data_IF_229004284577
#
_entry.id   IF_229004284577
#
_cell.length_a   1.000
_cell.length_b   1.000
_cell.length_c   1.000
_cell.angle_alpha   90.00
_cell.angle_beta   90.00
_cell.angle_gamma   90.00
#
_symmetry.space_group_name_H-M   'P 1'
#
loop_
_entity.id
_entity.type
_entity.pdbx_description
1 polymer ?
#
# COMPACT_ATOMS: atom_id res chain seq x y z
N UNK A 1 -5.21 -16.21 -5.56
CA UNK A 1 -6.26 -15.24 -5.26
C UNK A 1 -7.10 -14.23 -4.53
N UNK A 2 -8.33 -15.55 -4.18
CA UNK A 2 -9.39 -14.71 -3.39
C UNK A 2 -8.58 -14.28 -2.26
N UNK A 3 -7.67 -14.84 -1.52
CA UNK A 3 -7.40 -14.64 -0.01
C UNK A 3 -6.76 -13.33 0.02
N UNK A 4 -5.88 -12.70 -1.04
CA UNK A 4 -5.41 -11.15 -1.01
C UNK A 4 -6.19 -10.15 -1.53
N UNK A 5 -7.26 -11.10 -1.67
CA UNK A 5 -8.19 -9.36 -2.15
C UNK A 5 -9.03 -9.42 -0.84
N UNK A 6 -9.46 -10.58 0.00
CA UNK A 6 -10.37 -10.51 1.16
C UNK A 6 -8.83 -9.74 1.91
N UNK A 7 -8.13 -10.17 2.08
CA UNK A 7 -7.29 -9.61 2.97
C UNK A 7 -7.59 -7.89 2.84
N UNK A 8 -6.52 -7.58 1.77
CA UNK A 8 -6.83 -6.28 1.31
C UNK A 8 -8.12 -5.24 1.48
N UNK A 9 -9.52 -6.34 1.22
CA UNK A 9 -10.30 -5.41 1.42
C UNK A 9 -11.02 -5.34 3.21
N UNK A 10 -10.25 -6.09 3.94
CA UNK A 10 -10.40 -6.44 5.04
C UNK A 10 -10.03 -5.35 6.04
N UNK A 11 -8.41 -5.31 5.32
CA UNK A 11 -7.35 -4.44 6.22
C UNK A 11 -8.00 -2.84 5.65
N UNK A 12 -8.10 -2.34 4.43
CA UNK A 12 -9.47 -1.25 4.23
C UNK A 12 -10.28 -0.64 4.79
N UNK A 13 -10.99 -1.95 5.19
CA UNK A 13 -12.37 -2.11 6.29
C UNK A 13 -11.73 -1.82 7.94
N UNK A 14 -10.57 -1.94 8.03
CA UNK A 14 -10.39 -2.22 9.66
C UNK A 14 -9.66 -0.64 9.46
N UNK A 15 -8.93 -0.29 8.51
CA UNK A 15 -8.64 0.97 8.58
C UNK A 15 -9.83 2.39 8.77
N UNK A 16 -10.61 2.20 8.05
CA UNK A 16 -11.78 3.08 7.87
C UNK A 16 -12.71 3.24 9.13
N UNK A 17 -12.48 1.87 9.69
CA UNK A 17 -13.10 1.46 11.08
C UNK A 17 -12.14 2.31 12.14
N UNK A 18 -11.51 2.08 12.04
CA UNK A 18 -9.99 3.22 13.18
C UNK A 18 -10.34 3.83 13.04
N UNK A 19 -9.96 4.54 12.08
CA UNK A 19 -10.20 6.11 11.63
C UNK A 19 -11.93 6.61 11.89
N UNK A 20 -12.67 5.88 12.35
CA UNK A 20 -14.33 6.15 12.52
C UNK A 20 -14.16 6.15 14.24
N UNK A 21 -13.82 5.26 14.53
CA UNK A 21 -13.89 5.21 16.33
C UNK A 21 -12.35 6.17 17.21
N UNK A 22 -11.41 7.03 15.87
CA UNK A 22 -11.04 7.72 16.24
C UNK A 22 -11.82 9.59 16.37
N UNK A 23 -12.57 9.16 15.66
CA UNK A 23 -13.09 10.52 15.42
C UNK A 23 -14.39 10.70 16.50
N UNK A 24 -14.88 9.21 16.60
CA UNK A 24 -15.60 9.19 17.76
C UNK A 24 -15.50 9.44 19.47
N UNK A 25 -14.12 8.15 19.53
CA UNK A 25 -13.51 8.42 21.10
C UNK A 25 -12.27 9.14 20.83
N UNK A 26 -12.63 10.15 21.91
CA UNK A 26 -11.44 11.25 21.93
C UNK A 26 -10.68 10.78 22.72
N UNK A 27 -9.56 9.85 21.91
CA UNK A 27 -8.39 9.05 22.30
C UNK A 27 -7.29 10.33 23.11
N UNK A 28 -6.79 10.31 24.37
CA UNK A 28 -5.77 10.96 24.89
C UNK A 28 -4.36 10.83 24.22
N UNK A 29 -4.39 10.48 23.22
CA UNK A 29 -3.04 9.95 22.65
C UNK A 29 -1.72 11.71 22.31
N UNK A 30 -0.90 11.40 22.71
CA UNK A 30 -0.06 12.83 22.37
C UNK A 30 -0.27 13.33 20.86
N UNK A 31 -0.17 14.38 20.48
CA UNK A 31 -0.25 15.28 19.32
C UNK A 31 0.52 14.70 18.38
N UNK A 32 2.01 14.26 18.40
CA UNK A 32 2.76 13.51 17.59
C UNK A 32 2.60 11.85 17.15
N UNK A 33 1.86 11.35 18.43
CA UNK A 33 1.61 10.07 18.24
C UNK A 33 0.35 9.45 17.62
N UNK A 34 -0.15 10.93 17.17
CA UNK A 34 -1.71 11.09 15.99
C UNK A 34 -1.19 11.37 15.07
N UNK A 35 0.14 12.02 14.94
CA UNK A 35 0.87 12.56 13.44
C UNK A 35 0.79 11.17 12.73
N UNK A 36 1.76 10.38 13.66
CA UNK A 36 2.21 9.02 13.02
C UNK A 36 1.52 8.25 13.01
N UNK A 37 0.43 7.79 13.64
CA UNK A 37 -0.80 7.16 13.85
C UNK A 37 -1.41 7.44 12.12
N UNK A 38 -1.55 8.66 11.80
CA UNK A 38 -2.38 9.28 10.41
C UNK A 38 -1.64 9.01 9.33
N UNK A 39 -0.25 8.91 10.07
CA UNK A 39 0.78 8.87 8.50
C UNK A 39 0.89 6.89 8.27
N UNK A 40 1.01 6.33 9.35
CA UNK A 40 1.07 4.53 8.99
C UNK A 40 -0.53 4.30 8.37
N UNK A 41 -1.27 5.12 9.16
CA UNK A 41 -2.33 4.46 8.32
C UNK A 41 -2.86 4.78 6.57
N UNK A 42 -2.10 5.71 6.02
CA UNK A 42 -1.57 6.58 5.04
C UNK A 42 -1.42 5.46 4.08
N UNK A 43 0.29 5.17 4.45
CA UNK A 43 0.87 4.02 3.77
C UNK A 43 0.50 3.02 3.67
N UNK A 44 -0.67 2.79 5.17
CA UNK A 44 -1.05 0.93 4.74
C UNK A 44 -2.30 1.22 4.00
N UNK A 45 -3.19 2.01 4.20
CA UNK A 45 -4.33 2.53 3.01
C UNK A 45 -3.62 2.16 1.77
N UNK A 46 -2.60 2.83 1.36
CA UNK A 46 -1.86 3.16 -0.33
C UNK A 46 -1.44 1.27 -0.26
N UNK A 47 -1.22 0.54 0.62
CA UNK A 47 -0.27 -0.39 0.33
C UNK A 47 -1.51 -1.39 -0.05
N UNK A 48 -2.46 -1.59 0.84
CA UNK A 48 -3.77 -2.82 0.39
C UNK A 48 -4.81 -1.92 -0.40
N UNK A 49 -4.98 -1.09 -1.06
CA UNK A 49 -5.17 -0.46 -2.08
C UNK A 49 -4.54 -0.90 -3.59
N UNK A 50 -3.30 -0.72 -3.75
CA UNK A 50 -2.88 -1.01 -5.02
C UNK A 50 -2.78 -3.07 -4.63
N UNK A 51 -2.65 -3.56 -3.59
CA UNK A 51 -2.67 -5.17 -3.48
C UNK A 51 -4.17 -4.96 -4.25
N UNK A 52 -5.21 -4.81 -3.49
CA UNK A 52 -6.32 -5.17 -4.12
C UNK A 52 -6.77 -4.36 -5.90
N UNK A 53 -5.69 -4.06 -6.37
CA UNK A 53 -6.46 -3.45 -7.73
C UNK A 53 -5.67 -4.82 -8.53
N UNK A 54 -4.18 -4.81 -8.07
CA UNK A 54 -3.33 -5.47 -8.79
C UNK A 54 -3.87 -7.36 -8.63
N UNK A 55 -4.82 -7.77 -7.90
CA UNK A 55 -5.57 -8.78 -7.69
C UNK A 55 -6.80 -8.59 -8.36
N UNK A 56 -7.57 -7.83 -8.39
CA UNK A 56 -8.30 -7.73 -9.52
C UNK A 56 -8.34 -7.29 -10.49
N UNK A 57 -7.06 -6.81 -11.29
CA UNK A 57 -6.96 -7.01 -12.62
C UNK A 57 -6.36 -7.97 -12.80
N UNK A 58 -5.59 -8.79 -12.15
CA UNK A 58 -4.92 -10.38 -12.28
C UNK A 58 -6.14 -11.34 -12.63
N UNK A 59 -7.58 -11.23 -11.96
CA UNK A 59 -8.47 -12.10 -11.44
C UNK A 59 -8.99 -11.85 -13.14
N UNK A 60 -9.35 -10.52 -13.27
CA UNK A 60 -10.17 -9.71 -14.38
C UNK A 60 -9.10 -10.65 -15.62
N UNK A 61 -7.98 -10.56 -16.14
CA UNK A 61 -7.53 -11.01 -17.07
C UNK A 61 -7.58 -12.81 -17.20
N UNK A 62 -8.17 -13.39 -15.58
CA UNK A 62 -8.05 -14.89 -15.54
C UNK A 62 -9.51 -15.08 -16.44
N UNK A 63 -10.07 -14.08 -16.03
CA UNK A 63 -12.41 -14.53 -16.51
C UNK A 63 -12.15 -13.94 -17.66
N UNK A 64 -11.16 -13.10 -18.47
CA UNK A 64 -11.61 -13.02 -19.83
C UNK A 64 -10.82 -14.05 -20.96
N UNK A 65 -9.44 -14.60 -20.03
CA UNK A 65 -8.73 -15.89 -21.00
C UNK A 65 -10.08 -16.63 -20.78
N UNK A 66 -10.39 -17.07 -19.70
CA UNK A 66 -11.38 -18.39 -19.62
C UNK A 66 -12.49 -18.30 -19.94
N UNK A 67 -13.21 -16.93 -20.65
CA UNK A 67 -14.51 -16.61 -21.42
C UNK A 67 -14.09 -17.24 -22.63
N UNK A 68 -12.70 -15.93 -23.62
CA UNK A 68 -12.29 -16.57 -24.68
C UNK A 68 -12.42 -18.20 -25.29
N UNK A 69 -11.62 -18.85 -24.15
CA UNK A 69 -11.22 -19.83 -24.35
C UNK A 69 -12.57 -21.32 -24.47
N UNK A 70 -13.95 -20.94 -23.55
CA UNK A 70 -15.16 -21.32 -23.77
C UNK A 70 -15.79 -21.06 -25.01
N UNK A 71 -15.51 -19.86 -25.59
CA UNK A 71 -16.25 -19.76 -26.64
C UNK A 71 -15.63 -20.15 -27.95
N UNK A 72 -13.75 -20.24 -27.71
CA UNK A 72 -13.08 -21.19 -29.10
C UNK A 72 -13.55 -22.52 -28.77
N UNK A 73 -13.82 -22.95 -27.52
CA UNK A 73 -13.75 -24.65 -27.28
C UNK A 73 -15.03 -25.04 -28.08
N UNK A 74 -16.25 -24.86 -28.45
CA UNK A 74 -17.52 -24.84 -29.09
C UNK A 74 -16.92 -25.05 -30.55
N UNK A 75 -16.43 -23.84 -31.09
CA UNK A 75 -15.53 -23.82 -32.50
C UNK A 75 -14.56 -24.46 -32.25
N UNK A 76 -14.94 -25.98 -33.50
CA UNK A 76 -13.77 -26.82 -33.73
C UNK A 76 -12.43 -25.99 -34.33
N UNK A 77 -11.68 -25.12 -34.26
CA UNK A 77 -10.72 -23.80 -34.91
C UNK A 77 -9.31 -24.67 -34.27
N UNK A 78 -8.84 -24.84 -35.45
CA UNK A 78 -7.26 -25.24 -35.06
C UNK A 78 -6.58 -23.50 -34.85
N UNK A 79 -6.38 -23.11 -33.48
CA UNK A 79 -5.94 -22.12 -33.05
C UNK A 79 -3.79 -22.14 -33.32
N UNK A 80 -4.07 -22.07 -34.08
CA UNK A 80 -2.44 -21.44 -34.53
C UNK A 80 -2.07 -20.45 -34.28
N UNK A 81 -1.63 -20.53 -32.58
CA UNK A 81 -1.40 -19.66 -31.82
C UNK A 81 0.13 -18.20 -32.59
N UNK A 82 -0.32 -17.05 -33.19
CA UNK A 82 1.00 -16.67 -33.53
C UNK A 82 2.39 -16.12 -32.16
N UNK A 83 3.35 -16.59 -31.72
CA UNK A 83 4.02 -16.35 -31.19
C UNK A 83 4.05 -14.46 -30.71
N UNK A 84 3.30 -13.87 -31.64
CA UNK A 84 3.68 -12.42 -32.02
C UNK A 84 2.44 -12.01 -30.82
N UNK A 85 1.45 -12.98 -30.51
CA UNK A 85 0.63 -12.16 -29.81
C UNK A 85 1.08 -12.26 -28.70
N UNK A 86 1.79 -13.07 -27.69
CA UNK A 86 2.79 -12.96 -26.95
C UNK A 86 3.11 -11.35 -26.04
N UNK A 87 4.11 -10.77 -27.25
CA UNK A 87 3.91 -9.50 -26.98
C UNK A 87 2.64 -8.17 -26.16
N UNK A 88 2.91 -7.99 -24.92
CA UNK A 88 2.35 -7.44 -24.08
C UNK A 88 2.77 -6.29 -24.66
N UNK A 89 1.99 -5.12 -25.16
CA UNK A 89 2.69 -3.60 -25.54
C UNK A 89 2.99 -3.12 -24.06
N UNK A 90 4.25 -1.87 -24.16
CA UNK A 90 5.52 -1.41 -22.85
C UNK A 90 3.94 -0.81 -22.21
N UNK A 91 2.97 -0.51 -22.59
CA UNK A 91 1.83 0.73 -21.96
C UNK A 91 0.76 -0.46 -21.13
N UNK A 92 0.79 -1.45 -21.91
CA UNK A 92 0.10 -2.61 -20.80
C UNK A 92 0.67 -3.10 -19.44
N UNK A 93 2.22 -3.30 -19.51
CA UNK A 93 3.32 -3.61 -19.05
C UNK A 93 3.17 -2.99 -17.83
N UNK A 94 3.81 -0.81 -18.32
CA UNK A 94 3.66 -0.30 -17.33
C UNK A 94 2.05 -0.09 -16.11
N UNK A 95 1.14 -0.39 -17.17
CA UNK A 95 0.07 -0.37 -15.82
C UNK A 95 0.12 -1.49 -15.17
N UNK A 96 0.61 -2.47 -15.18
CA UNK A 96 0.76 -3.76 -14.47
C UNK A 96 1.74 -3.76 -13.34
N UNK A 97 2.62 -3.04 -13.60
CA UNK A 97 4.02 -2.56 -13.09
C UNK A 97 3.78 -1.78 -12.07
N UNK A 98 2.97 -0.50 -11.99
CA UNK A 98 2.38 0.87 -11.00
C UNK A 98 1.83 0.08 -9.81
N UNK A 99 1.00 -0.62 -9.68
CA UNK A 99 0.40 -0.92 -8.42
C UNK A 99 1.45 -1.88 -7.73
N UNK A 100 2.91 -2.51 -8.33
CA UNK A 100 3.53 -3.23 -7.53
C UNK A 100 4.33 -2.03 -7.02
N UNK A 101 5.03 -1.39 -7.46
CA UNK A 101 5.89 -0.02 -7.68
C UNK A 101 5.10 0.67 -5.98
N UNK A 102 3.51 0.78 -6.35
CA UNK A 102 3.49 1.99 -5.50
C UNK A 102 2.76 1.17 -3.86
N UNK A 103 2.59 -0.60 -4.14
CA UNK A 103 2.94 -0.96 -3.11
C UNK A 103 3.95 -1.47 -2.14
N UNK A 104 5.17 -1.18 -3.08
CA UNK A 104 6.55 -1.14 -2.52
C UNK A 104 6.79 -0.06 -1.92
N UNK A 105 6.11 1.55 -2.36
CA UNK A 105 6.37 2.38 -1.44
C UNK A 105 5.57 2.46 0.15
N UNK A 106 3.75 1.96 -0.68
CA UNK A 106 3.24 1.59 0.90
C UNK A 106 3.62 0.99 2.05
N UNK A 107 4.57 -0.15 1.68
CA UNK A 107 5.29 -1.22 2.60
C UNK A 107 6.20 -0.43 3.45
N UNK A 108 7.60 0.09 2.29
CA UNK A 108 7.99 0.86 3.43
C UNK A 108 7.27 1.86 4.09
N UNK A 109 6.70 2.40 3.59
CA UNK A 109 6.01 4.09 4.41
C UNK A 109 5.35 3.21 5.66
N UNK A 110 4.94 2.42 5.63
CA UNK A 110 4.03 2.05 6.78
C UNK A 110 5.51 0.78 7.61
N UNK A 111 6.62 0.36 7.30
CA UNK A 111 7.44 -0.20 7.85
C UNK A 111 8.36 0.82 9.37
N UNK A 112 8.71 2.62 8.49
CA UNK A 112 9.12 3.43 9.07
C UNK A 112 8.07 4.03 9.65
N UNK A 113 7.20 4.36 9.47
CA UNK A 113 5.75 4.91 10.19
C UNK A 113 5.72 4.31 11.40
N UNK A 114 5.80 2.58 11.84
CA UNK A 114 6.27 1.68 13.07
C UNK A 114 7.28 1.89 13.78
N UNK A 115 8.81 1.79 12.53
CA UNK A 115 9.73 2.27 13.59
C UNK A 115 9.63 3.39 14.42
N UNK A 116 8.99 4.79 13.56
CA UNK A 116 8.64 5.86 14.36
C UNK A 116 7.60 5.87 15.54
N UNK A 117 6.80 4.91 15.67
CA UNK A 117 6.12 4.70 16.30
C UNK A 117 6.46 3.99 17.65
N UNK A 118 7.15 3.06 17.86
CA UNK A 118 8.37 2.64 18.84
C UNK A 118 9.35 3.39 19.60
N UNK A 119 9.83 4.01 18.52
CA UNK A 119 10.81 4.61 18.96
C UNK A 119 10.04 5.83 19.92
N UNK A 120 9.08 6.78 19.44
CA UNK A 120 7.98 7.43 19.99
C UNK A 120 7.89 7.04 21.43
N UNK A 121 7.19 5.58 21.52
CA UNK A 121 6.64 5.44 22.87
C UNK A 121 8.13 4.85 23.62
N UNK A 122 9.19 4.30 23.60
CA UNK A 122 10.15 4.45 23.63
C UNK A 122 10.64 5.17 24.85
N UNK A 123 10.74 6.42 23.68
CA UNK A 123 10.98 7.54 24.52
C UNK A 123 10.12 8.05 25.36
N UNK A 124 8.41 7.88 25.26
CA UNK A 124 7.90 8.51 26.68
C UNK A 124 8.15 6.78 27.50
N UNK A 125 8.27 5.99 27.24
CA UNK A 125 8.74 4.84 28.87
C UNK A 125 9.85 5.65 29.52
N UNK A 126 10.75 5.91 28.92
CA UNK A 126 12.23 6.02 28.88
C UNK A 126 12.36 7.82 29.74
N UNK A 127 10.70 8.52 29.73
CA UNK A 127 11.24 10.01 30.32
C UNK A 127 9.96 10.46 30.44
N UNK A 128 8.64 10.43 30.32
CA UNK A 128 7.36 11.03 30.41
C UNK A 128 6.97 12.04 30.73
N UNK A 129 8.19 12.87 31.18
CA UNK A 129 7.92 14.46 31.85
C UNK A 129 8.20 14.92 30.70
N UNK A 130 9.70 14.37 30.00
CA UNK A 130 9.89 15.10 28.82
C UNK A 130 9.10 15.15 27.22
N UNK A 131 8.49 13.68 27.82
CA UNK A 131 7.23 13.78 26.27
C UNK A 131 6.41 14.37 26.46
N UNK A 132 5.58 14.67 27.68
CA UNK A 132 4.01 15.46 27.92
C UNK A 132 4.79 16.72 27.49
N UNK A 133 5.95 17.30 27.44
CA UNK A 133 6.42 18.73 26.79
C UNK A 133 7.18 18.72 25.67
N UNK A 134 6.42 17.65 24.87
CA UNK A 134 7.46 17.73 23.70
C UNK A 134 6.23 18.04 22.35
N UNK A 135 7.08 18.73 21.79
CA UNK A 135 6.05 19.63 20.91
C UNK A 135 6.28 19.09 19.59
N UNK A 136 4.83 19.39 18.77
CA UNK A 136 4.57 18.80 17.48
C UNK A 136 5.65 18.57 16.56
N UNK A 137 7.02 19.52 16.81
CA UNK A 137 7.44 19.70 15.51
C UNK A 137 8.49 18.48 15.70
N UNK A 138 8.51 17.57 16.79
CA UNK A 138 9.19 16.37 16.64
C UNK A 138 8.83 15.37 15.56
N UNK A 139 7.54 15.11 15.98
CA UNK A 139 6.58 14.72 14.87
C UNK A 139 6.54 15.23 13.50
N UNK A 140 6.67 16.41 13.00
CA UNK A 140 6.77 16.96 11.60
C UNK A 140 8.20 16.67 11.25
N UNK A 141 9.12 16.85 11.56
CA UNK A 141 10.56 16.04 11.81
C UNK A 141 10.39 15.37 11.15
N UNK A 142 9.90 13.48 12.13
CA UNK A 142 10.03 12.38 11.68
C UNK A 142 9.31 11.99 10.71
N UNK A 143 8.22 13.09 10.14
CA UNK A 143 7.50 12.80 9.25
C UNK A 143 8.46 13.08 7.81
N UNK A 144 8.87 14.27 8.14
CA UNK A 144 9.58 15.03 6.63
C UNK A 144 10.57 13.96 6.31
N UNK A 145 11.81 13.43 7.58
CA UNK A 145 12.83 12.37 7.66
C UNK A 145 12.01 11.07 6.64
N UNK A 146 11.00 10.84 6.78
CA UNK A 146 10.38 9.66 6.68
C UNK A 146 10.18 9.81 5.67
N UNK A 147 9.81 10.60 4.30
CA UNK A 147 8.67 11.32 3.33
C UNK A 147 10.30 11.61 2.44
N UNK A 148 11.41 12.15 3.07
CA UNK A 148 12.22 12.33 2.15
C UNK A 148 12.96 10.64 1.88
N UNK A 149 13.11 9.93 3.02
CA UNK A 149 13.58 8.31 2.77
C UNK A 149 12.85 7.87 1.62
N UNK A 150 11.72 7.92 1.97
CA UNK A 150 10.61 7.15 0.89
C UNK A 150 10.95 7.80 -0.41
N UNK A 151 10.86 9.19 -1.05
CA UNK A 151 11.70 9.88 -2.10
C UNK A 151 13.11 9.56 -2.49
N UNK A 152 13.33 9.13 -1.50
CA UNK A 152 14.71 8.62 -1.98
C UNK A 152 15.26 7.52 -2.77
N UNK A 153 14.13 6.60 -2.08
CA UNK A 153 14.50 5.37 -2.33
C UNK A 153 13.63 4.89 -3.90
N UNK A 154 12.41 5.86 -4.10
CA UNK A 154 12.00 6.12 -5.00
C UNK A 154 12.70 6.38 -6.57
N UNK A 155 13.36 7.81 -6.09
CA UNK A 155 14.17 7.84 -7.30
C UNK A 155 15.46 7.09 -7.53
N UNK A 156 16.33 6.26 -6.38
CA UNK A 156 17.15 5.21 -6.91
C UNK A 156 16.26 3.67 -7.57
N UNK A 157 14.95 3.98 -7.52
CA UNK A 157 14.51 2.29 -7.45
C UNK A 157 14.54 2.84 -9.72
N UNK A 158 13.73 4.60 -9.71
CA UNK A 158 13.42 4.21 -11.07
C UNK A 158 14.19 3.81 -12.37
N UNK A 159 15.52 4.22 -12.09
CA UNK A 159 16.27 3.43 -13.68
C UNK A 159 16.18 2.08 -13.43
N UNK A 160 15.82 1.36 -13.17
CA UNK A 160 15.80 -0.44 -12.82
C UNK A 160 14.46 -0.76 -13.80
N UNK A 161 13.53 0.07 -13.77
CA UNK A 161 12.28 -0.15 -14.54
C UNK A 161 11.69 0.55 -15.42
#
# INVERSE_FOLDING_TARGET
MSFHIIVSSVGILALLAMEWNRKTRKLLAHKSLILLMNMHSFWTSILCVSILINHVATLHNHLTMRRVFRVLSNVKMHFHRSPADLYVSAKTCMIRLTPLIVAGYGSSGSIFSQMAMVAERYRASNNLANYENSSISVGHLLNAAHVSRTLFIWYSTIPFY
#
